data_IF_389986063611
#
_entry.id   IF_389986063611
#
_cell.length_a   1.000
_cell.length_b   1.000
_cell.length_c   1.000
_cell.angle_alpha   90.00
_cell.angle_beta   90.00
_cell.angle_gamma   90.00
#
_symmetry.space_group_name_H-M   'P 1'
#
loop_
_entity.id
_entity.type
_entity.pdbx_description
1 polymer ?
#
# COMPACT_ATOMS: atom_id res chain seq x y z
N UNK A 1 69.20 -10.78 -21.01
CA UNK A 1 68.29 -10.04 -20.32
C UNK A 1 66.80 -10.43 -21.26
N UNK A 2 66.45 -10.97 -20.12
CA UNK A 2 64.85 -11.43 -20.41
C UNK A 2 63.79 -10.97 -19.60
N UNK A 3 62.96 -10.46 -20.47
CA UNK A 3 62.08 -9.46 -19.56
C UNK A 3 60.63 -10.70 -19.26
N UNK A 4 60.24 -11.18 -18.09
CA UNK A 4 58.95 -12.18 -18.31
C UNK A 4 58.28 -10.92 -17.56
N UNK A 5 56.98 -10.61 -18.23
CA UNK A 5 55.99 -9.93 -17.97
C UNK A 5 54.67 -11.32 -17.28
N UNK A 6 54.14 -10.71 -16.31
CA UNK A 6 53.24 -11.57 -15.69
C UNK A 6 51.50 -11.36 -16.45
N UNK A 7 51.25 -12.32 -16.74
CA UNK A 7 49.59 -12.17 -17.19
C UNK A 7 48.49 -11.46 -16.45
N UNK A 8 47.97 -11.05 -17.04
CA UNK A 8 46.82 -10.12 -15.96
C UNK A 8 46.33 -11.28 -15.91
N UNK A 9 45.74 -11.18 -14.07
CA UNK A 9 45.04 -12.00 -13.82
C UNK A 9 43.41 -11.31 -14.29
N UNK A 10 43.06 -12.72 -14.93
CA UNK A 10 41.28 -12.51 -15.00
C UNK A 10 40.53 -11.82 -13.78
N UNK A 11 39.63 -11.10 -13.50
CA UNK A 11 38.92 -10.96 -12.52
C UNK A 11 37.99 -11.68 -11.80
N UNK A 12 38.10 -12.02 -10.47
CA UNK A 12 36.80 -12.50 -10.10
C UNK A 12 35.52 -11.59 -10.12
N UNK A 13 34.56 -11.05 -10.84
CA UNK A 13 33.28 -10.48 -10.49
C UNK A 13 33.32 -11.08 -9.22
N UNK A 14 33.49 -9.96 -7.86
CA UNK A 14 31.94 -10.24 -6.92
C UNK A 14 31.22 -10.52 -7.52
N UNK A 15 30.52 -11.44 -6.38
CA UNK A 15 29.10 -11.95 -6.99
C UNK A 15 28.46 -11.02 -5.98
N UNK A 16 27.81 -10.15 -6.97
CA UNK A 16 27.20 -9.18 -6.26
C UNK A 16 25.51 -9.36 -6.35
N UNK A 17 25.49 -10.59 -5.23
CA UNK A 17 24.08 -11.22 -5.83
C UNK A 17 24.06 -11.80 -3.60
N UNK A 18 24.57 -10.95 -2.98
CA UNK A 18 24.35 -11.05 -1.44
C UNK A 18 23.75 -9.99 -0.72
N UNK A 19 22.90 -9.09 -1.11
CA UNK A 19 22.38 -7.58 -0.89
C UNK A 19 20.62 -7.79 -1.48
N UNK A 20 20.36 -8.92 -2.04
CA UNK A 20 18.72 -8.54 -2.22
C UNK A 20 18.35 -9.75 -0.89
N UNK A 21 17.61 -8.48 -0.22
CA UNK A 21 16.92 -9.36 0.94
C UNK A 21 15.94 -9.93 0.41
N UNK A 22 15.66 -10.76 0.56
CA UNK A 22 14.67 -11.73 -0.27
C UNK A 22 13.21 -11.14 0.17
N UNK A 23 12.90 -10.42 -0.46
CA UNK A 23 11.62 -9.47 -0.31
C UNK A 23 10.68 -10.07 -0.85
N UNK A 24 10.14 -10.90 -0.10
CA UNK A 24 8.62 -12.35 -0.85
C UNK A 24 8.96 -12.29 -2.39
N UNK A 25 10.06 -12.34 -2.76
CA UNK A 25 10.33 -13.27 -4.13
C UNK A 25 9.55 -14.23 -4.97
N UNK A 26 9.02 -15.20 -3.37
CA UNK A 26 8.81 -16.77 -3.63
C UNK A 26 7.08 -16.71 -3.76
N UNK A 27 6.19 -15.86 -3.44
CA UNK A 27 5.17 -15.76 -3.41
C UNK A 27 4.40 -16.71 -4.93
N UNK A 28 3.20 -16.80 -4.57
CA UNK A 28 2.39 -17.72 -5.65
C UNK A 28 1.61 -16.04 -6.55
N UNK A 29 1.31 -16.39 -7.80
CA UNK A 29 0.86 -15.33 -8.45
C UNK A 29 -0.52 -15.42 -7.94
N UNK A 30 -0.77 -13.84 -8.09
CA UNK A 30 -1.79 -13.64 -7.59
C UNK A 30 -3.21 -13.87 -8.60
N UNK A 31 -4.29 -13.94 -7.85
CA UNK A 31 -5.12 -13.44 -6.82
C UNK A 31 -3.94 -13.82 -5.15
N UNK A 32 -4.11 -13.54 -3.95
CA UNK A 32 -3.20 -13.95 -2.85
C UNK A 32 -4.05 -13.95 -2.04
N UNK A 33 -3.63 -14.32 -0.72
CA UNK A 33 -4.17 -14.21 0.47
C UNK A 33 -3.18 -13.61 1.56
N UNK A 34 -3.36 -13.10 2.44
CA UNK A 34 -2.42 -12.51 3.56
C UNK A 34 -2.89 -13.02 5.16
N UNK A 35 -2.22 -13.02 5.47
CA UNK A 35 -2.45 -13.13 6.96
C UNK A 35 -1.46 -12.53 7.96
N UNK A 36 -2.09 -11.71 8.93
CA UNK A 36 -1.33 -10.94 9.62
C UNK A 36 -0.32 -10.82 10.72
N UNK A 37 0.22 -12.36 10.73
CA UNK A 37 1.47 -13.10 10.36
C UNK A 37 2.63 -12.74 9.36
N UNK A 38 1.91 -12.74 7.90
CA UNK A 38 2.89 -12.57 7.39
C UNK A 38 3.42 -11.05 7.08
N UNK A 39 2.40 -10.24 7.57
CA UNK A 39 3.28 -8.86 7.95
C UNK A 39 3.82 -8.47 9.17
N UNK A 40 3.68 -9.00 9.77
CA UNK A 40 4.74 -9.03 11.51
C UNK A 40 6.24 -9.43 11.47
N UNK A 41 6.25 -10.30 10.28
CA UNK A 41 7.60 -11.42 10.48
C UNK A 41 9.01 -11.10 11.13
N UNK A 42 9.38 -10.60 12.38
CA UNK A 42 9.87 -10.20 13.06
C UNK A 42 11.90 -10.40 12.96
N UNK A 43 12.02 -11.32 11.85
CA UNK A 43 12.95 -11.00 11.57
C UNK A 43 14.12 -10.27 10.32
N UNK A 44 13.16 -9.33 10.07
CA UNK A 44 13.80 -8.36 8.63
C UNK A 44 13.58 -6.82 9.40
N UNK A 45 14.86 -5.91 9.32
CA UNK A 45 14.75 -4.68 9.70
C UNK A 45 13.81 -3.85 9.12
N UNK A 46 12.75 -4.26 8.13
CA UNK A 46 11.77 -3.51 7.19
C UNK A 46 10.91 -4.12 7.48
N UNK A 47 10.12 -4.68 8.12
CA UNK A 47 8.49 -5.08 8.70
C UNK A 47 7.81 -4.52 9.39
N UNK A 48 6.61 -4.53 9.49
CA UNK A 48 5.85 -3.72 10.25
C UNK A 48 5.29 -3.62 11.65
N UNK A 49 5.71 -2.55 12.23
CA UNK A 49 5.75 -2.47 13.20
C UNK A 49 4.06 -2.43 14.25
N UNK A 50 4.48 -2.98 15.44
CA UNK A 50 3.29 -3.30 15.84
C UNK A 50 1.98 -1.86 15.83
N UNK A 51 2.37 -0.40 15.52
CA UNK A 51 1.35 0.52 15.19
C UNK A 51 0.89 0.11 13.81
N UNK A 52 1.63 -0.34 12.68
CA UNK A 52 0.95 -0.46 11.38
C UNK A 52 0.32 -1.59 11.71
N UNK A 53 0.33 -2.56 12.20
CA UNK A 53 -1.01 -3.51 12.36
C UNK A 53 -2.36 -3.11 12.77
N UNK A 54 -1.61 -2.11 14.16
CA UNK A 54 -2.78 -1.76 14.93
C UNK A 54 -3.83 -0.77 14.14
N UNK A 55 -3.11 0.36 13.06
CA UNK A 55 -3.95 1.25 12.38
C UNK A 55 -4.60 0.28 11.35
N UNK A 56 -3.57 -0.70 10.07
CA UNK A 56 -4.34 -1.82 9.69
C UNK A 56 -5.96 -2.02 10.67
N UNK A 57 -6.04 -2.82 11.80
CA UNK A 57 -6.53 -3.45 11.93
C UNK A 57 -7.89 -1.97 12.24
N UNK A 58 -7.76 -1.16 13.04
CA UNK A 58 -8.42 0.15 13.18
C UNK A 58 -9.13 0.74 12.06
N UNK A 59 -8.34 0.50 10.66
CA UNK A 59 -8.54 1.09 9.35
C UNK A 59 -9.66 -0.07 8.81
N UNK A 60 -9.38 -1.12 9.09
CA UNK A 60 -10.68 -2.55 8.58
C UNK A 60 -11.94 -2.01 9.14
N UNK A 61 -12.38 -1.59 10.40
CA UNK A 61 -12.99 -1.60 11.61
C UNK A 61 -13.75 0.07 11.77
N UNK A 62 -13.62 0.71 10.55
CA UNK A 62 -14.24 2.27 10.36
C UNK A 62 -16.09 1.94 10.53
N UNK A 63 -16.26 0.40 10.20
CA UNK A 63 -17.92 0.00 10.04
C UNK A 63 -18.50 1.28 8.84
N UNK A 64 -18.04 2.10 8.14
CA UNK A 64 -18.52 3.38 6.90
C UNK A 64 -19.99 2.73 6.73
N UNK A 65 -20.10 1.74 6.37
CA UNK A 65 -21.45 0.83 5.93
C UNK A 65 -22.56 1.13 7.20
N UNK A 66 -22.48 0.99 8.09
CA UNK A 66 -23.27 1.35 8.94
C UNK A 66 -23.71 2.42 9.51
N UNK A 67 -23.38 3.60 9.27
CA UNK A 67 -23.43 4.39 9.21
C UNK A 67 -24.44 5.56 8.14
N UNK A 68 -25.37 6.25 8.39
CA UNK A 68 -26.89 6.56 7.65
C UNK A 68 -26.10 8.19 7.09
N UNK A 69 -25.26 9.15 7.76
CA UNK A 69 -24.50 10.22 7.28
C UNK A 69 -23.24 10.10 6.40
N UNK A 70 -23.39 10.67 5.62
CA UNK A 70 -21.90 11.00 4.66
C UNK A 70 -20.87 11.84 6.00
N UNK A 71 -21.46 12.94 6.59
CA UNK A 71 -20.66 13.96 7.64
C UNK A 71 -20.55 12.90 8.57
N UNK A 72 -20.92 11.85 9.33
CA UNK A 72 -20.60 10.51 10.17
C UNK A 72 -18.80 10.01 9.66
N UNK A 73 -19.35 9.22 8.42
CA UNK A 73 -18.65 8.80 8.08
C UNK A 73 -17.12 9.33 7.56
N UNK A 74 -17.31 10.75 6.98
CA UNK A 74 -16.15 11.69 6.83
C UNK A 74 -15.27 11.81 7.96
N UNK A 75 -16.50 12.25 9.37
CA UNK A 75 -16.22 12.55 10.80
C UNK A 75 -14.78 11.50 11.43
N UNK A 76 -15.41 9.83 10.85
CA UNK A 76 -14.96 9.20 11.26
C UNK A 76 -13.61 8.63 10.54
N UNK A 77 -13.55 8.88 9.15
CA UNK A 77 -12.24 8.35 8.47
C UNK A 77 -11.37 9.96 8.74
N UNK A 78 -11.98 11.23 8.96
CA UNK A 78 -10.57 12.57 9.53
C UNK A 78 -10.00 11.65 11.00
N UNK A 79 -10.61 11.45 12.19
CA UNK A 79 -10.36 11.22 13.19
C UNK A 79 -9.73 9.76 13.24
N UNK A 80 -9.65 8.80 12.19
CA UNK A 80 -8.42 7.63 11.92
C UNK A 80 -7.47 8.43 11.69
N UNK A 81 -7.38 9.50 10.57
CA UNK A 81 -6.36 10.07 9.75
C UNK A 81 -5.68 11.01 11.17
N UNK A 82 -6.32 11.54 11.86
CA UNK A 82 -5.40 12.52 12.86
C UNK A 82 -5.26 12.07 13.85
N UNK A 83 -5.44 10.89 14.20
CA UNK A 83 -5.05 9.57 15.16
C UNK A 83 -3.94 9.36 15.25
N UNK A 84 -3.79 8.44 13.86
CA UNK A 84 -2.58 7.93 12.86
C UNK A 84 -1.67 8.72 12.02
N UNK A 85 -1.77 9.75 12.19
CA UNK A 85 -0.96 10.18 11.13
C UNK A 85 0.55 10.09 10.70
N UNK A 86 0.72 10.26 9.18
CA UNK A 86 1.62 9.29 8.66
C UNK A 86 1.64 7.38 9.04
N UNK A 87 0.52 7.20 9.43
CA UNK A 87 0.85 5.87 9.63
C UNK A 87 0.85 4.97 8.51
N UNK A 88 1.90 3.87 8.25
CA UNK A 88 1.43 3.18 6.98
C UNK A 88 0.65 2.45 7.13
N UNK A 89 -0.34 2.18 5.56
CA UNK A 89 -1.04 0.79 5.87
C UNK A 89 -0.72 0.28 4.82
N UNK A 90 0.05 -1.41 5.10
CA UNK A 90 -0.30 -2.77 3.41
C UNK A 90 -1.11 -2.32 2.67
N UNK A 91 -1.01 -2.93 1.33
CA UNK A 91 -2.03 -2.77 0.62
C UNK A 91 -1.50 -4.27 0.14
N UNK A 92 -0.47 -4.47 -0.55
CA UNK A 92 -0.07 -5.79 -1.20
C UNK A 92 1.67 -5.54 -1.41
N UNK A 93 1.63 -6.58 -1.80
CA UNK A 93 3.50 -7.06 -2.49
C UNK A 93 3.76 -7.32 -4.16
N UNK A 94 3.74 -6.49 -4.70
CA UNK A 94 4.16 -6.28 -6.52
C UNK A 94 4.99 -7.67 -6.85
N UNK A 95 5.08 -7.86 -8.23
CA UNK A 95 5.30 -8.99 -9.21
C UNK A 95 7.18 -8.85 -8.66
N UNK A 96 7.59 -7.69 -7.91
CA UNK A 96 9.40 -7.92 -7.51
C UNK A 96 9.45 -8.20 -6.08
N UNK A 97 8.10 -8.43 -5.69
CA UNK A 97 8.24 -8.87 -3.68
C UNK A 97 8.68 -7.77 -3.32
N UNK A 98 8.22 -6.18 -2.88
CA UNK A 98 7.74 -5.55 -2.75
C UNK A 98 7.08 -5.02 -1.96
N UNK A 99 6.53 -4.71 -0.65
CA UNK A 99 5.31 -3.82 -0.06
C UNK A 99 5.06 -2.84 -0.88
N UNK A 100 3.86 -3.05 -1.02
CA UNK A 100 2.79 -1.68 -1.27
C UNK A 100 1.79 -1.40 -0.36
N UNK A 101 1.86 0.07 -0.28
CA UNK A 101 1.12 0.23 0.49
C UNK A 101 0.95 2.10 0.80
N UNK A 102 0.29 2.63 1.68
CA UNK A 102 0.29 4.03 1.61
C UNK A 102 0.13 4.87 3.25
N UNK A 103 0.94 5.81 3.07
CA UNK A 103 0.63 6.65 4.42
C UNK A 103 -0.35 7.92 4.64
N UNK A 104 -1.07 7.27 5.84
CA UNK A 104 -2.11 7.93 5.94
C UNK A 104 -2.00 9.17 6.09
N UNK A 105 -2.63 10.41 5.14
CA UNK A 105 -2.30 11.94 5.73
C UNK A 105 -3.07 12.31 6.82
N UNK A 106 -2.15 12.94 7.78
CA UNK A 106 -2.33 13.39 8.72
C UNK A 106 -3.48 14.91 8.87
N UNK A 107 -3.71 15.08 7.71
CA UNK A 107 -4.96 16.28 7.81
C UNK A 107 -4.67 17.31 5.96
N UNK A 108 -5.61 16.08 4.97
CA UNK A 108 -5.64 16.72 4.09
C UNK A 108 -7.20 16.06 3.38
N UNK A 109 -7.94 17.79 2.96
CA UNK A 109 -9.28 17.66 2.53
C UNK A 109 -8.84 17.36 1.12
N UNK A 110 -8.50 16.55 0.23
CA UNK A 110 -8.66 16.83 -1.37
C UNK A 110 -10.11 15.55 -1.07
N UNK A 111 -10.82 16.57 -1.26
CA UNK A 111 -12.38 15.41 -1.83
C UNK A 111 -13.01 15.63 -3.10
N UNK A 112 -13.31 14.66 -3.44
CA UNK A 112 -14.05 14.33 -4.56
C UNK A 112 -15.64 14.74 -4.45
N UNK A 113 -16.42 15.67 -4.84
CA UNK A 113 -16.94 16.11 -4.98
C UNK A 113 -18.53 15.84 -5.71
N UNK A 114 -19.70 16.33 -6.10
CA UNK A 114 -20.81 16.50 -7.33
C UNK A 114 -21.01 15.55 -8.01
N UNK A 115 -20.88 15.52 -9.29
CA UNK A 115 -21.42 14.70 -10.47
C UNK A 115 -20.28 13.72 -10.85
N UNK A 116 -19.18 13.56 -10.27
CA UNK A 116 -17.73 13.30 -10.16
C UNK A 116 -17.93 11.91 -9.49
N UNK A 117 -18.78 11.63 -8.12
CA UNK A 117 -18.82 10.59 -7.33
C UNK A 117 -19.69 9.75 -7.80
N UNK A 118 -21.07 10.19 -8.93
CA UNK A 118 -22.09 9.62 -9.72
C UNK A 118 -21.27 8.17 -10.15
N UNK A 119 -19.93 8.67 -11.15
CA UNK A 119 -19.34 7.75 -12.18
C UNK A 119 -19.00 6.36 -11.44
N UNK A 120 -18.81 6.34 -10.08
CA UNK A 120 -17.86 5.91 -8.81
C UNK A 120 -19.24 4.86 -7.89
N UNK A 121 -20.16 5.34 -8.44
CA UNK A 121 -21.62 4.94 -7.31
C UNK A 121 -21.38 5.51 -6.02
N UNK A 122 -20.51 6.39 -5.95
CA UNK A 122 -20.45 6.90 -3.99
C UNK A 122 -21.20 8.45 -4.35
N UNK A 123 -21.23 8.20 -2.46
CA UNK A 123 -21.97 10.09 -2.10
C UNK A 123 -21.21 10.43 -1.65
N UNK A 124 -20.12 10.06 -0.91
CA UNK A 124 -18.51 10.66 -0.76
C UNK A 124 -17.13 10.15 -1.21
N UNK A 125 -16.28 10.44 -1.08
CA UNK A 125 -14.49 9.91 -1.53
C UNK A 125 -13.66 10.87 -0.99
N UNK A 126 -13.21 10.54 0.02
CA UNK A 126 -12.14 11.26 0.80
C UNK A 126 -11.03 10.80 0.36
N UNK A 127 -9.79 11.86 -0.09
CA UNK A 127 -8.69 11.67 -0.36
C UNK A 127 -7.79 11.01 1.28
N UNK A 128 -7.61 9.71 1.76
CA UNK A 128 -6.85 9.66 2.88
C UNK A 128 -5.40 9.07 3.05
N UNK A 129 -4.55 9.00 1.69
CA UNK A 129 -3.27 9.25 2.02
C UNK A 129 -2.63 9.00 0.47
N UNK A 130 -1.35 8.91 0.58
CA UNK A 130 -0.38 8.87 -0.65
C UNK A 130 0.50 7.21 -0.82
N UNK A 131 0.36 6.46 -1.39
CA UNK A 131 1.09 5.29 -2.01
C UNK A 131 2.45 5.85 -2.59
N UNK A 132 3.42 5.08 -1.82
CA UNK A 132 4.76 4.82 -2.41
C UNK A 132 5.48 5.38 -3.81
N UNK A 133 4.65 4.95 -4.68
CA UNK A 133 4.70 5.80 -6.76
C UNK A 133 3.85 7.34 -6.55
N UNK A 134 3.68 7.80 -5.11
CA UNK A 134 2.77 9.14 -5.48
C UNK A 134 1.53 9.03 -5.79
N UNK A 135 0.81 7.70 -5.50
CA UNK A 135 -0.28 7.42 -6.30
C UNK A 135 -1.17 7.97 -5.17
N UNK A 136 -2.74 8.79 -5.46
CA UNK A 136 -3.33 8.96 -4.32
C UNK A 136 -4.21 8.24 -3.72
N UNK A 137 -4.37 8.20 -2.76
CA UNK A 137 -5.28 6.92 -1.98
C UNK A 137 -6.78 7.27 -1.88
N UNK A 138 -7.72 7.12 -1.86
CA UNK A 138 -9.07 7.28 -1.49
C UNK A 138 -10.02 6.61 -0.97
N UNK A 139 -10.91 6.61 0.10
CA UNK A 139 -11.52 6.11 0.82
C UNK A 139 -12.91 6.52 0.28
N UNK A 140 -14.31 5.75 -0.69
CA UNK A 140 -15.53 6.18 -0.84
C UNK A 140 -16.47 5.11 0.53
N UNK A 141 -17.62 6.67 0.56
CA UNK A 141 -18.12 6.20 1.94
C UNK A 141 -18.95 5.05 1.83
N UNK A 142 -19.34 4.17 0.79
CA UNK A 142 -19.21 2.62 0.53
C UNK A 142 -18.20 1.63 1.04
N UNK A 143 -17.19 2.44 1.86
CA UNK A 143 -15.83 1.36 2.02
C UNK A 143 -14.95 0.73 1.01
N UNK A 144 -15.43 1.14 -0.54
CA UNK A 144 -14.07 0.73 -1.68
C UNK A 144 -13.47 2.09 -1.39
N UNK A 145 -11.92 1.50 -1.62
CA UNK A 145 -10.32 1.91 -1.74
C UNK A 145 -10.19 1.95 -3.31
N UNK A 146 -9.97 3.31 -3.40
CA UNK A 146 -9.44 3.72 -4.85
C UNK A 146 -8.01 4.63 -4.85
N UNK A 147 -7.36 4.30 -6.10
CA UNK A 147 -6.02 4.51 -6.28
C UNK A 147 -6.58 5.70 -7.72
N UNK A 148 -5.61 6.77 -7.46
CA UNK A 148 -5.16 7.73 -8.61
C UNK A 148 -3.99 7.87 -9.24
N UNK A 149 -3.53 8.03 -10.46
CA UNK A 149 -2.14 8.65 -10.80
C UNK A 149 -1.97 9.61 -11.44
N UNK A 150 -1.89 10.78 -10.68
CA UNK A 150 -1.19 12.18 -11.74
C UNK A 150 -2.59 12.39 -12.75
N UNK A 151 -4.04 12.82 -12.21
CA UNK A 151 -4.95 12.79 -12.43
C UNK A 151 -6.03 11.91 -13.97
N UNK A 152 -5.46 10.40 -13.59
CA UNK A 152 -6.09 9.65 -14.04
C UNK A 152 -7.45 9.47 -13.42
N UNK A 153 -8.77 8.60 -13.80
CA UNK A 153 -9.55 8.21 -13.21
C UNK A 153 -9.38 7.18 -11.89
N UNK A 154 -9.81 7.42 -11.02
CA UNK A 154 -10.14 6.72 -10.09
C UNK A 154 -9.94 4.90 -10.13
N UNK A 155 -9.50 4.31 -9.72
CA UNK A 155 -8.84 2.88 -10.09
C UNK A 155 -9.25 2.15 -8.41
N UNK A 156 -10.49 1.32 -9.08
CA UNK A 156 -10.85 0.54 -7.20
C UNK A 156 -9.74 -0.47 -7.14
N UNK A 157 -9.47 -0.58 -5.78
CA UNK A 157 -8.31 -1.03 -5.55
C UNK A 157 -8.99 -2.57 -4.47
N UNK A 158 -9.66 -2.43 -3.92
CA UNK A 158 -10.04 -3.15 -2.28
C UNK A 158 -11.43 -2.30 -1.90
N UNK A 159 -12.18 -3.25 -1.43
CA UNK A 159 -13.00 -2.88 -0.20
C UNK A 159 -12.21 -2.57 0.85
N UNK A 160 -12.47 -1.97 1.67
CA UNK A 160 -11.28 -1.44 3.39
C UNK A 160 -11.17 -2.79 4.12
N UNK A 161 -12.35 -3.38 4.21
CA UNK A 161 -12.19 -4.18 4.90
C UNK A 161 -11.17 -5.91 4.44
N UNK A 162 -10.81 -5.87 3.27
CA UNK A 162 -10.04 -6.87 2.64
C UNK A 162 -8.48 -6.51 2.64
N UNK A 163 -8.16 -4.76 2.69
CA UNK A 163 -6.89 -3.99 2.67
C UNK A 163 -5.97 -4.98 3.64
N UNK A 164 -4.80 -5.62 2.81
CA UNK A 164 -3.86 -6.17 3.92
C UNK A 164 -4.63 -8.04 3.66
N UNK A 165 -5.33 -8.30 4.00
CA UNK A 165 -5.49 -9.43 3.63
C UNK A 165 -6.03 -10.41 1.87
N UNK A 166 -6.29 -9.12 1.27
CA UNK A 166 -5.98 -10.01 -0.03
C UNK A 166 -5.12 -9.47 -1.65
N UNK A 167 -4.83 -9.96 -2.05
CA UNK A 167 -4.42 -9.18 -3.40
C UNK A 167 -5.18 -8.12 -4.40
N UNK A 168 -4.78 -7.80 -5.27
CA UNK A 168 -6.02 -6.52 -5.68
C UNK A 168 -5.03 -6.61 -7.10
N UNK A 169 -4.21 -7.86 -7.72
CA UNK A 169 -3.20 -8.10 -8.86
C UNK A 169 -2.81 -6.27 -9.04
N UNK A 170 -3.22 -5.34 -8.69
CA UNK A 170 -3.08 -3.78 -9.71
C UNK A 170 -1.54 -3.73 -9.44
N UNK A 171 -0.92 -4.25 -8.47
CA UNK A 171 0.93 -3.99 -8.43
C UNK A 171 1.40 -5.18 -8.59
N UNK A 172 0.51 -6.25 -9.59
CA UNK A 172 1.54 -7.19 -10.26
C UNK A 172 1.84 -6.76 -11.37
N UNK A 173 1.58 -5.71 -12.42
CA UNK A 173 1.46 -5.37 -13.61
C UNK A 173 2.66 -4.41 -13.76
N UNK A 174 3.03 -3.58 -12.75
CA UNK A 174 3.97 -2.29 -12.74
C UNK A 174 5.33 -2.79 -12.48
#
# INVERSE_FOLDING_TARGET
MGQTHPKPETHPKPNSDKSKNDLFTDLPPAPRAYTDNFWRKENDADRFCKRTIEVLNQFRQLELESLESDDEKESKIEELCAKYPCAYIPLDVDKDGYVRGFNLFGSIPTYIYGEELKEYGETLIVCIGLEDTNAMIYLGGSGKLYMSYRYEPLKFLYNYKDIGVKSSDVFQNY
#
